data_IF_889067982126
#
_entry.id   IF_889067982126
#
_cell.length_a   1.000
_cell.length_b   1.000
_cell.length_c   1.000
_cell.angle_alpha   90.00
_cell.angle_beta   90.00
_cell.angle_gamma   90.00
#
_symmetry.space_group_name_H-M   'P 1'
#
loop_
_entity.id
_entity.type
_entity.pdbx_description
1 polymer ?
#
# COMPACT_ATOMS: atom_id res chain seq x y z
N UNK A 1 5.76 -46.83 -35.22
CA UNK A 1 5.06 -45.93 -34.35
C UNK A 1 4.82 -46.62 -33.38
N UNK A 2 5.74 -45.69 -32.07
CA UNK A 2 6.01 -46.21 -30.87
C UNK A 2 4.97 -45.57 -30.16
N UNK A 3 4.64 -46.96 -29.32
CA UNK A 3 2.92 -46.54 -27.87
C UNK A 3 3.67 -45.64 -26.85
N UNK A 4 3.17 -44.43 -26.49
CA UNK A 4 3.36 -43.40 -25.57
C UNK A 4 2.77 -43.85 -24.29
N UNK A 5 3.44 -44.38 -23.35
CA UNK A 5 2.44 -45.30 -21.94
C UNK A 5 2.14 -43.52 -21.28
N UNK A 6 0.90 -43.90 -20.86
CA UNK A 6 0.35 -42.46 -20.42
C UNK A 6 0.46 -43.07 -19.20
N UNK A 7 1.38 -42.86 -18.06
CA UNK A 7 1.71 -42.69 -16.83
C UNK A 7 0.64 -41.94 -16.04
N UNK A 8 -0.32 -42.76 -15.29
CA UNK A 8 -1.60 -42.77 -14.31
C UNK A 8 -0.79 -42.21 -12.93
N UNK A 9 -1.37 -40.94 -12.87
CA UNK A 9 -0.54 -39.86 -11.79
C UNK A 9 -2.29 -40.14 -10.70
N UNK A 10 -1.91 -41.01 -9.36
CA UNK A 10 -3.05 -41.21 -8.54
C UNK A 10 -3.23 -39.72 -7.84
N UNK A 11 -4.07 -39.54 -7.98
CA UNK A 11 -3.96 -38.06 -7.04
C UNK A 11 -4.31 -38.59 -5.87
N UNK A 12 -3.32 -38.20 -4.36
CA UNK A 12 -3.63 -39.13 -3.19
C UNK A 12 -4.55 -37.82 -2.27
N UNK A 13 -5.68 -38.29 -2.27
CA UNK A 13 -6.99 -37.55 -1.33
C UNK A 13 -6.42 -37.30 0.10
N UNK A 14 -5.81 -36.61 0.47
CA UNK A 14 -5.17 -36.04 1.68
C UNK A 14 -6.68 -36.01 2.64
N UNK A 15 -7.55 -36.68 2.55
CA UNK A 15 -8.93 -36.05 4.04
C UNK A 15 -8.29 -35.33 5.26
N UNK A 16 -9.57 -34.61 5.32
CA UNK A 16 -9.36 -33.77 6.23
C UNK A 16 -9.24 -34.49 7.52
N UNK A 17 -8.51 -34.87 8.31
CA UNK A 17 -8.18 -35.14 9.64
C UNK A 17 -9.45 -34.76 10.85
N UNK A 18 -10.39 -35.42 11.15
CA UNK A 18 -11.44 -35.00 12.34
C UNK A 18 -10.08 -35.08 13.30
N UNK A 19 -10.73 -34.03 14.42
CA UNK A 19 -10.08 -33.30 15.35
C UNK A 19 -10.39 -34.32 16.64
N UNK A 20 -9.98 -35.51 16.84
CA UNK A 20 -10.52 -35.97 18.04
C UNK A 20 -9.65 -35.63 19.19
N UNK A 21 -10.39 -34.69 20.01
CA UNK A 21 -9.24 -34.08 21.40
C UNK A 21 -9.31 -35.18 22.12
N UNK A 22 -8.77 -36.01 22.32
CA UNK A 22 -8.46 -37.06 24.19
C UNK A 22 -7.68 -35.79 24.84
N UNK A 23 -7.32 -36.18 26.04
CA UNK A 23 -6.44 -35.27 27.09
C UNK A 23 -5.14 -35.50 27.62
N UNK A 24 -4.61 -34.94 27.43
CA UNK A 24 -3.48 -34.73 28.27
C UNK A 24 -2.44 -35.90 27.87
N UNK A 25 -1.07 -35.69 26.58
CA UNK A 25 0.25 -36.54 26.55
C UNK A 25 1.07 -35.99 25.64
N UNK A 26 2.21 -35.25 25.78
CA UNK A 26 2.96 -35.02 24.91
C UNK A 26 3.32 -34.56 23.10
N UNK A 27 3.37 -33.19 23.01
CA UNK A 27 3.57 -33.10 21.79
C UNK A 27 5.18 -34.10 21.26
N UNK A 28 5.15 -35.42 21.15
CA UNK A 28 5.87 -35.79 20.23
C UNK A 28 5.17 -37.17 19.33
N UNK A 29 4.27 -37.19 18.30
CA UNK A 29 4.74 -39.03 17.82
C UNK A 29 5.11 -38.79 16.36
N UNK A 30 5.59 -37.60 16.16
CA UNK A 30 6.08 -37.83 14.47
C UNK A 30 7.54 -37.03 14.30
N UNK A 31 7.97 -36.63 15.09
CA UNK A 31 9.56 -36.45 15.10
C UNK A 31 10.63 -37.21 15.04
N UNK A 32 11.59 -37.72 13.93
CA UNK A 32 12.30 -38.96 14.02
C UNK A 32 13.52 -38.25 15.42
N UNK A 33 13.50 -38.76 16.31
CA UNK A 33 14.53 -38.17 17.44
C UNK A 33 16.03 -38.21 16.63
N UNK A 34 15.99 -37.03 16.92
CA UNK A 34 17.15 -36.62 16.82
C UNK A 34 18.60 -37.31 16.99
N UNK A 35 19.57 -37.20 16.01
CA UNK A 35 20.85 -38.02 16.92
C UNK A 35 21.31 -36.96 17.66
N UNK A 36 22.30 -37.00 18.70
CA UNK A 36 23.05 -36.28 19.50
C UNK A 36 23.86 -35.23 18.40
N UNK A 37 24.37 -35.53 17.14
CA UNK A 37 25.21 -34.97 16.46
C UNK A 37 24.31 -33.52 15.73
N UNK A 38 22.77 -34.15 15.34
CA UNK A 38 22.21 -32.78 15.04
C UNK A 38 21.60 -32.37 15.88
N UNK A 39 21.44 -32.72 17.21
CA UNK A 39 21.38 -31.85 18.44
C UNK A 39 22.04 -30.93 18.31
N UNK A 40 23.38 -31.37 18.20
CA UNK A 40 24.66 -30.40 18.69
C UNK A 40 25.16 -29.56 17.04
N UNK A 41 24.35 -29.90 16.49
CA UNK A 41 24.11 -28.64 14.97
C UNK A 41 23.30 -27.80 15.06
N UNK A 42 22.17 -27.80 15.42
CA UNK A 42 21.00 -27.30 16.00
C UNK A 42 21.20 -26.06 16.81
N UNK A 43 21.98 -26.41 17.89
CA UNK A 43 22.54 -25.28 18.90
C UNK A 43 23.69 -24.99 18.61
N UNK A 44 24.66 -25.31 18.21
CA UNK A 44 25.24 -24.85 17.01
C UNK A 44 25.06 -23.13 15.81
N UNK A 45 24.09 -23.99 15.45
CA UNK A 45 23.75 -23.27 14.50
C UNK A 45 22.49 -21.96 15.56
N UNK A 46 22.00 -22.13 16.66
CA UNK A 46 21.32 -21.26 17.29
C UNK A 46 22.01 -20.08 18.07
N UNK A 47 23.14 -20.68 18.66
CA UNK A 47 23.80 -19.82 19.28
C UNK A 47 25.25 -19.25 18.27
N UNK A 48 24.90 -19.43 16.73
CA UNK A 48 25.97 -18.86 15.49
C UNK A 48 27.48 -19.32 16.21
N UNK A 49 27.60 -20.50 16.20
CA UNK A 49 28.86 -21.19 16.34
C UNK A 49 29.40 -20.98 15.40
N UNK A 50 30.04 -20.15 14.33
CA UNK A 50 30.58 -20.78 13.05
C UNK A 50 31.19 -21.51 13.10
N UNK A 51 33.00 -21.86 13.84
CA UNK A 51 33.51 -22.80 13.28
C UNK A 51 32.63 -24.03 13.48
N UNK A 52 32.25 -24.79 14.61
CA UNK A 52 31.65 -25.45 14.29
C UNK A 52 30.33 -26.52 13.36
N UNK A 53 29.93 -25.06 13.37
CA UNK A 53 28.78 -25.24 12.33
C UNK A 53 29.86 -25.65 10.54
N UNK A 54 30.74 -25.13 10.45
CA UNK A 54 30.69 -25.34 9.57
C UNK A 54 31.48 -26.56 9.28
N UNK A 55 32.72 -26.81 10.42
CA UNK A 55 33.32 -28.36 10.70
C UNK A 55 32.33 -29.22 10.27
N UNK A 56 31.05 -28.94 10.91
CA UNK A 56 29.85 -30.01 10.94
C UNK A 56 29.35 -30.16 9.48
N UNK A 57 29.13 -29.33 8.61
CA UNK A 57 28.92 -29.72 7.77
C UNK A 57 29.90 -29.73 6.48
N UNK A 58 31.66 -29.97 6.71
CA UNK A 58 31.98 -30.37 5.83
C UNK A 58 32.71 -31.48 6.33
N UNK A 59 32.55 -32.10 7.53
CA UNK A 59 33.24 -33.27 7.99
C UNK A 59 32.11 -34.48 7.84
N UNK A 60 31.02 -34.06 8.55
CA UNK A 60 30.30 -35.06 8.73
C UNK A 60 29.43 -35.79 7.41
N UNK A 61 29.18 -36.85 6.94
CA UNK A 61 28.73 -37.71 6.19
C UNK A 61 27.25 -38.19 6.41
N UNK A 62 26.62 -38.19 7.56
CA UNK A 62 25.72 -38.72 8.69
C UNK A 62 24.91 -37.56 8.92
N UNK A 63 25.04 -36.44 8.83
CA UNK A 63 24.24 -35.49 9.39
C UNK A 63 23.37 -34.93 8.17
N UNK A 64 21.97 -34.79 8.27
CA UNK A 64 20.96 -34.30 8.21
C UNK A 64 20.58 -32.66 8.08
N UNK A 65 21.49 -31.40 7.82
CA UNK A 65 21.54 -30.56 7.88
C UNK A 65 19.82 -30.06 7.12
N UNK A 66 19.13 -31.02 7.08
CA UNK A 66 17.32 -30.52 6.86
C UNK A 66 16.21 -31.00 8.73
N UNK A 67 17.92 -30.93 9.09
CA UNK A 67 17.23 -31.19 11.13
C UNK A 67 15.96 -30.85 11.46
N UNK A 68 15.08 -30.69 11.58
CA UNK A 68 14.35 -29.94 13.06
C UNK A 68 13.59 -30.11 14.06
N UNK A 69 14.10 -29.06 15.13
CA UNK A 69 13.84 -29.31 16.48
C UNK A 69 12.74 -29.32 16.93
N UNK A 70 12.27 -29.74 18.15
CA UNK A 70 11.13 -30.03 19.07
C UNK A 70 10.12 -28.99 18.51
N UNK A 71 10.02 -27.68 17.81
CA UNK A 71 9.20 -26.92 17.35
C UNK A 71 9.38 -27.31 15.71
N UNK A 72 9.89 -28.01 15.32
CA UNK A 72 9.94 -28.21 13.74
C UNK A 72 10.47 -27.34 12.95
N UNK A 73 11.33 -26.38 13.95
CA UNK A 73 12.10 -25.50 13.15
C UNK A 73 13.44 -25.82 12.29
N UNK A 74 14.27 -25.60 11.17
CA UNK A 74 15.12 -26.15 10.45
C UNK A 74 16.56 -25.09 10.95
N UNK A 75 17.65 -25.38 10.91
CA UNK A 75 19.03 -24.74 11.42
C UNK A 75 19.17 -23.34 10.55
N UNK A 76 18.57 -23.19 9.56
CA UNK A 76 18.36 -21.93 8.65
C UNK A 76 17.52 -20.63 9.60
N UNK A 77 16.38 -21.69 9.80
CA UNK A 77 14.99 -20.91 10.51
C UNK A 77 15.92 -19.98 12.15
N UNK A 78 16.35 -21.04 12.81
CA UNK A 78 17.43 -20.69 14.05
C UNK A 78 18.37 -19.97 13.86
N UNK A 79 18.77 -20.07 12.81
CA UNK A 79 20.24 -18.96 12.50
C UNK A 79 19.36 -17.26 11.95
N UNK A 80 18.73 -17.24 11.26
CA UNK A 80 17.94 -16.45 10.70
C UNK A 80 17.18 -15.69 12.12
N UNK A 81 16.66 -16.53 12.72
CA UNK A 81 15.80 -15.55 13.49
C UNK A 81 16.63 -14.97 14.64
N UNK A 82 17.87 -15.45 15.24
CA UNK A 82 19.44 -14.93 16.08
C UNK A 82 20.25 -14.19 15.35
N UNK A 83 19.48 -13.79 14.24
CA UNK A 83 20.68 -12.78 13.28
C UNK A 83 22.03 -13.18 12.84
N UNK A 84 22.23 -14.80 12.88
CA UNK A 84 23.30 -15.01 12.71
C UNK A 84 23.48 -15.13 11.02
N UNK A 85 23.64 -14.13 10.52
CA UNK A 85 24.22 -13.82 9.31
C UNK A 85 25.32 -14.49 8.61
N UNK A 86 26.55 -15.24 9.39
CA UNK A 86 27.73 -15.89 8.58
C UNK A 86 27.42 -16.84 8.62
N UNK A 87 26.38 -17.70 9.60
CA UNK A 87 25.96 -18.87 9.93
C UNK A 87 25.01 -19.15 8.58
N UNK A 88 24.02 -18.20 8.33
CA UNK A 88 23.29 -18.29 7.33
C UNK A 88 23.83 -18.03 5.66
N UNK A 89 24.76 -17.70 5.60
CA UNK A 89 25.97 -17.29 4.20
C UNK A 89 26.34 -19.10 4.30
N UNK A 90 26.64 -19.79 5.23
CA UNK A 90 27.38 -20.81 5.12
C UNK A 90 26.29 -22.40 5.08
N UNK A 91 25.19 -21.64 5.65
CA UNK A 91 23.87 -22.46 5.40
C UNK A 91 23.37 -22.59 4.12
N UNK A 92 23.29 -21.24 3.39
CA UNK A 92 23.11 -21.01 2.05
C UNK A 92 23.67 -21.30 0.79
N UNK A 93 25.30 -21.90 1.21
CA UNK A 93 26.34 -22.06 0.53
C UNK A 93 26.00 -23.66 -0.12
N UNK A 94 25.03 -24.38 0.76
CA UNK A 94 25.12 -25.81 0.47
C UNK A 94 23.56 -26.20 -0.55
N UNK A 95 23.49 -26.99 -1.16
CA UNK A 95 22.22 -26.91 -2.05
C UNK A 95 21.57 -27.65 -1.52
N UNK A 96 20.34 -27.92 -1.50
CA UNK A 96 19.09 -28.90 -1.04
C UNK A 96 18.57 -28.56 0.33
N UNK A 97 18.87 -26.79 0.77
CA UNK A 97 18.43 -26.31 1.89
C UNK A 97 16.67 -25.82 2.07
N UNK A 98 16.01 -27.03 2.86
CA UNK A 98 14.71 -26.47 2.69
C UNK A 98 14.13 -25.13 3.71
N UNK A 99 12.81 -24.85 2.77
CA UNK A 99 12.41 -23.80 4.24
C UNK A 99 12.98 -22.59 4.05
N UNK A 100 13.66 -22.37 3.05
CA UNK A 100 14.18 -20.93 2.48
C UNK A 100 13.55 -20.08 2.64
N UNK A 101 12.37 -20.07 1.82
CA UNK A 101 10.88 -18.84 1.97
C UNK A 101 10.48 -18.86 3.35
N UNK A 102 10.60 -19.37 4.18
CA UNK A 102 9.78 -19.13 5.55
C UNK A 102 10.89 -18.29 6.50
N UNK A 103 12.13 -18.40 5.88
CA UNK A 103 13.44 -18.05 6.41
C UNK A 103 13.69 -16.31 6.02
N UNK A 104 13.26 -16.44 4.60
CA UNK A 104 13.07 -15.08 4.09
C UNK A 104 11.92 -14.22 4.20
N UNK A 105 10.96 -15.14 4.70
CA UNK A 105 9.83 -14.44 5.42
C UNK A 105 9.94 -13.95 6.62
N UNK A 106 10.35 -14.71 7.26
CA UNK A 106 10.75 -14.45 9.78
C UNK A 106 12.03 -13.12 9.03
N UNK A 107 12.99 -13.12 8.46
CA UNK A 107 14.08 -12.04 8.00
C UNK A 107 13.52 -10.52 7.60
N UNK A 108 12.60 -10.64 7.01
CA UNK A 108 11.59 -9.62 6.28
C UNK A 108 10.46 -9.27 7.91
N UNK A 109 10.45 -9.99 8.38
CA UNK A 109 8.93 -10.03 9.74
C UNK A 109 10.02 -8.75 10.37
N UNK A 110 11.68 -9.31 11.00
CA UNK A 110 12.14 -8.77 11.63
C UNK A 110 13.21 -7.62 11.45
N UNK A 111 13.15 -7.05 10.19
CA UNK A 111 13.41 -6.21 9.17
C UNK A 111 15.58 -6.04 9.35
N UNK A 112 15.98 -7.60 9.10
CA UNK A 112 17.00 -7.70 8.98
C UNK A 112 17.76 -7.89 7.13
N UNK A 113 17.90 -6.46 7.21
CA UNK A 113 18.21 -6.49 5.51
C UNK A 113 19.02 -7.04 5.01
N UNK A 114 20.78 -7.47 5.56
CA UNK A 114 21.90 -8.16 5.06
C UNK A 114 21.39 -9.76 4.75
N UNK A 115 20.79 -10.28 6.16
CA UNK A 115 20.11 -11.69 5.67
C UNK A 115 19.22 -11.37 4.86
N UNK A 116 18.32 -10.63 4.25
CA UNK A 116 17.32 -11.15 3.28
C UNK A 116 18.26 -10.88 1.97
N UNK A 117 19.38 -10.01 2.08
CA UNK A 117 20.33 -9.84 0.38
C UNK A 117 20.51 -10.83 0.51
N UNK A 118 21.54 -11.73 1.50
CA UNK A 118 22.51 -13.21 1.31
C UNK A 118 21.07 -13.95 1.07
N UNK A 119 19.98 -13.96 1.12
CA UNK A 119 19.10 -15.52 0.63
C UNK A 119 18.36 -15.26 -0.64
N UNK A 120 18.19 -13.75 -1.12
CA UNK A 120 18.14 -13.11 -2.35
C UNK A 120 18.94 -13.59 -3.19
N UNK A 121 20.32 -13.63 -2.90
CA UNK A 121 21.30 -14.13 -3.72
C UNK A 121 21.68 -15.53 -3.75
N UNK A 122 21.04 -16.64 -3.44
CA UNK A 122 20.50 -17.65 -3.59
C UNK A 122 20.01 -18.51 -4.77
N UNK A 123 20.62 -18.79 -5.44
CA UNK A 123 19.59 -19.87 -7.56
C UNK A 123 18.18 -19.72 -7.15
N UNK A 124 18.06 -20.25 -6.10
CA UNK A 124 16.57 -20.69 -5.38
C UNK A 124 15.68 -19.57 -5.68
N UNK A 125 16.62 -18.22 -5.75
CA UNK A 125 15.93 -16.83 -5.96
C UNK A 125 15.42 -16.73 -7.18
N UNK A 126 16.54 -17.22 -8.38
CA UNK A 126 17.23 -16.32 -9.25
C UNK A 126 15.89 -16.23 -10.23
N UNK A 127 15.34 -16.76 -10.45
CA UNK A 127 14.15 -16.33 -11.71
C UNK A 127 12.72 -15.96 -11.33
N UNK A 128 12.88 -14.70 -10.23
CA UNK A 128 12.12 -14.12 -9.56
C UNK A 128 9.97 -14.47 -9.33
N UNK A 129 9.84 -15.54 -9.80
CA UNK A 129 8.86 -16.51 -9.87
C UNK A 129 8.11 -16.70 -8.31
N UNK A 130 9.63 -16.79 -7.58
CA UNK A 130 9.44 -17.34 -6.59
C UNK A 130 8.62 -16.19 -5.41
N UNK A 131 9.25 -14.92 -5.93
CA UNK A 131 8.70 -13.50 -5.12
C UNK A 131 7.41 -13.64 -5.52
N UNK A 132 7.23 -13.76 -6.58
CA UNK A 132 5.46 -13.04 -7.37
C UNK A 132 4.65 -14.15 -7.03
N UNK A 133 4.72 -15.22 -6.59
CA UNK A 133 3.42 -16.33 -6.42
C UNK A 133 3.22 -16.39 -5.32
N UNK A 134 2.15 -16.32 -4.85
CA UNK A 134 1.71 -16.87 -3.30
C UNK A 134 2.30 -18.08 -3.13
N UNK A 135 2.19 -18.08 -1.84
CA UNK A 135 2.49 -19.19 -1.31
C UNK A 135 1.75 -20.54 -1.39
N UNK A 136 0.04 -20.32 -1.83
CA UNK A 136 -0.61 -21.37 -1.84
C UNK A 136 -0.51 -21.87 -3.31
N UNK A 137 -0.25 -20.91 -4.17
CA UNK A 137 -0.26 -20.76 -6.08
C UNK A 137 1.41 -21.92 -6.13
N UNK A 138 2.11 -21.97 -4.63
CA UNK A 138 3.20 -23.15 -5.17
C UNK A 138 2.90 -24.09 -4.12
N UNK A 139 2.16 -24.21 -3.16
CA UNK A 139 1.92 -25.51 -3.03
C UNK A 139 1.42 -26.40 -3.60
N UNK A 140 0.52 -25.76 -4.52
CA UNK A 140 0.67 -26.92 -5.94
C UNK A 140 1.60 -27.54 -6.58
N UNK A 141 2.84 -26.88 -6.18
CA UNK A 141 4.45 -27.53 -6.90
C UNK A 141 5.15 -28.28 -6.09
N UNK A 142 4.49 -28.88 -4.10
CA UNK A 142 4.86 -29.72 -4.04
C UNK A 142 6.57 -29.13 -2.99
N UNK A 143 6.71 -28.09 -3.33
CA UNK A 143 7.81 -27.85 -2.74
C UNK A 143 7.68 -26.93 -1.06
N UNK A 144 8.27 -27.33 0.32
CA UNK A 144 8.44 -27.30 1.41
C UNK A 144 8.93 -26.26 2.09
N UNK A 145 8.33 -25.45 0.62
CA UNK A 145 9.76 -23.95 0.58
C UNK A 145 9.39 -22.96 1.35
N UNK A 146 8.33 -22.94 1.78
CA UNK A 146 7.50 -21.79 2.82
C UNK A 146 7.08 -22.44 3.84
N UNK A 147 7.20 -23.59 3.94
CA UNK A 147 6.56 -24.49 4.88
C UNK A 147 7.05 -23.46 6.38
N UNK A 148 6.82 -23.57 7.83
CA UNK A 148 7.19 -23.44 8.84
C UNK A 148 7.77 -24.45 9.18
N UNK A 149 6.78 -25.69 9.73
CA UNK A 149 6.96 -26.88 10.00
C UNK A 149 5.77 -27.48 9.03
N UNK A 150 5.46 -29.24 10.32
CA UNK A 150 5.26 -30.29 8.93
C UNK A 150 3.18 -29.48 9.20
N UNK A 151 2.60 -28.70 10.08
CA UNK A 151 1.40 -28.48 10.18
C UNK A 151 0.93 -27.10 9.41
N UNK A 152 2.23 -26.05 8.71
CA UNK A 152 1.67 -25.24 8.15
C UNK A 152 2.91 -23.93 7.78
N UNK A 153 2.33 -22.72 7.27
CA UNK A 153 3.12 -21.90 6.93
C UNK A 153 3.04 -20.88 8.72
N UNK A 154 4.09 -20.12 8.70
CA UNK A 154 4.18 -19.09 9.66
C UNK A 154 3.01 -17.58 9.35
N UNK A 155 3.13 -17.20 8.08
CA UNK A 155 2.25 -16.19 7.95
C UNK A 155 0.99 -16.64 6.55
N UNK A 156 0.11 -16.44 6.78
CA UNK A 156 -1.38 -16.19 5.83
C UNK A 156 -0.60 -16.64 4.67
N UNK A 157 -0.85 -18.23 3.61
CA UNK A 157 -0.68 -18.17 2.47
C UNK A 157 -0.52 -17.57 1.09
N UNK A 158 -1.81 -16.28 1.37
CA UNK A 158 -1.69 -15.17 0.43
C UNK A 158 -1.05 -14.19 0.64
N UNK A 159 0.24 -14.02 1.69
CA UNK A 159 0.88 -13.21 2.05
C UNK A 159 2.76 -13.84 1.02
N UNK A 160 2.55 -12.75 0.16
CA UNK A 160 3.62 -12.64 -0.68
C UNK A 160 5.05 -11.72 -0.07
N UNK A 161 6.55 -11.91 -0.13
CA UNK A 161 7.79 -11.33 0.45
C UNK A 161 7.33 -9.65 0.39
N UNK A 162 6.89 -9.19 -0.66
CA UNK A 162 6.79 -8.05 -0.72
C UNK A 162 5.43 -7.48 0.31
N UNK A 163 4.37 -8.30 0.20
CA UNK A 163 3.35 -8.04 1.03
C UNK A 163 3.78 -7.47 2.40
N UNK A 164 4.72 -8.35 2.71
CA UNK A 164 5.15 -8.81 4.30
C UNK A 164 6.08 -7.39 4.07
N UNK A 165 7.04 -7.23 3.62
CA UNK A 165 7.60 -6.24 3.87
C UNK A 165 6.94 -5.05 3.64
N UNK A 166 5.96 -4.55 2.68
CA UNK A 166 4.77 -3.52 2.89
C UNK A 166 4.62 -2.54 4.12
N UNK A 167 3.94 -4.61 4.96
CA UNK A 167 3.16 -4.78 6.06
C UNK A 167 4.07 -3.90 7.45
N UNK A 168 5.34 -4.39 7.21
CA UNK A 168 6.58 -4.19 8.15
C UNK A 168 6.65 -2.50 8.22
N UNK A 169 6.62 -1.82 6.56
CA UNK A 169 7.26 -0.25 6.44
C UNK A 169 8.87 -0.59 6.26
N UNK A 170 9.50 -1.34 6.21
CA UNK A 170 10.67 -1.39 5.31
C UNK A 170 10.80 -0.83 4.36
N UNK A 171 11.82 -0.08 4.40
CA UNK A 171 11.35 0.58 2.88
C UNK A 171 12.92 0.56 1.83
N UNK A 172 14.48 -0.43 2.78
CA UNK A 172 15.39 -0.44 1.99
C UNK A 172 15.14 -2.21 1.57
N UNK A 173 13.85 -3.24 2.46
CA UNK A 173 14.04 -4.05 1.72
C UNK A 173 12.75 -4.18 0.67
N UNK A 174 11.53 -2.98 1.02
CA UNK A 174 11.26 -2.85 -0.13
C UNK A 174 11.69 -3.06 -1.43
N UNK A 175 12.36 -1.66 -1.08
CA UNK A 175 13.67 -1.40 -2.78
C UNK A 175 14.18 -2.55 -3.10
N UNK A 176 14.96 -3.37 -2.45
CA UNK A 176 15.44 -4.70 -3.07
C UNK A 176 14.32 -5.87 -3.58
N UNK A 177 13.40 -5.87 -3.00
CA UNK A 177 12.81 -6.85 -3.84
C UNK A 177 11.92 -6.59 -5.04
N UNK A 178 11.36 -4.73 -4.95
CA UNK A 178 11.58 -4.10 -6.37
C UNK A 178 12.18 -4.22 -7.27
N UNK A 179 13.54 -4.14 -6.96
CA UNK A 179 14.49 -4.46 -8.09
C UNK A 179 15.18 -5.74 -8.73
N UNK A 180 14.33 -6.85 -7.71
CA UNK A 180 14.34 -8.32 -8.23
C UNK A 180 12.99 -8.60 -9.08
N UNK A 181 12.07 -7.18 -9.50
CA UNK A 181 10.90 -7.51 -9.94
C UNK A 181 9.51 -7.71 -9.27
N UNK A 182 9.60 -8.14 -7.89
CA UNK A 182 8.48 -8.32 -7.35
C UNK A 182 8.00 -7.19 -6.96
N UNK A 183 6.49 -7.00 -7.50
CA UNK A 183 5.61 -6.18 -7.44
C UNK A 183 4.24 -6.70 -6.79
N UNK A 184 3.52 -5.82 -5.99
CA UNK A 184 2.28 -6.00 -5.38
C UNK A 184 1.31 -6.24 -6.81
N UNK A 185 0.32 -7.10 -7.07
CA UNK A 185 -0.71 -7.43 -8.11
C UNK A 185 -1.75 -6.83 -7.53
N UNK A 186 -2.53 -5.85 -8.05
CA UNK A 186 -3.83 -4.82 -8.36
C UNK A 186 -4.68 -5.89 -8.05
N UNK A 187 -6.06 -6.07 -6.48
CA UNK A 187 -7.04 -7.04 -6.61
C UNK A 187 -7.98 -6.54 -7.66
N UNK A 188 -8.80 -7.41 -8.24
CA UNK A 188 -9.41 -6.83 -9.19
C UNK A 188 -10.55 -6.49 -8.62
N UNK A 189 -11.78 -5.85 -9.08
CA UNK A 189 -12.82 -5.41 -8.67
C UNK A 189 -13.21 -6.46 -8.40
N UNK A 190 -14.29 -5.84 -6.92
CA UNK A 190 -15.12 -6.92 -6.36
C UNK A 190 -16.23 -7.26 -6.62
N UNK A 191 -16.86 -6.97 -7.59
CA UNK A 191 -17.73 -7.66 -8.46
C UNK A 191 -17.47 -8.28 -10.25
N UNK A 192 -16.04 -8.04 -10.14
CA UNK A 192 -15.36 -9.13 -11.34
C UNK A 192 -15.74 -10.57 -11.23
N UNK A 193 -16.53 -10.85 -12.42
CA UNK A 193 -16.85 -12.09 -12.87
C UNK A 193 -15.59 -12.94 -13.63
N UNK A 194 -14.65 -13.19 -13.31
CA UNK A 194 -13.61 -13.61 -14.01
C UNK A 194 -13.42 -14.91 -13.26
N UNK A 195 -12.85 -16.11 -14.51
CA UNK A 195 -12.69 -17.23 -13.94
C UNK A 195 -12.06 -17.66 -12.60
N UNK A 196 -10.66 -17.16 -12.70
CA UNK A 196 -9.74 -17.18 -11.47
C UNK A 196 -10.33 -16.32 -10.12
N UNK A 197 -11.08 -15.34 -10.28
CA UNK A 197 -11.88 -14.82 -8.77
C UNK A 197 -13.55 -15.78 -8.36
N UNK A 198 -13.63 -16.20 -9.49
CA UNK A 198 -14.73 -17.37 -9.35
C UNK A 198 -14.53 -18.76 -9.04
N UNK A 199 -12.90 -19.00 -9.27
CA UNK A 199 -12.55 -20.34 -8.61
C UNK A 199 -12.41 -20.00 -7.47
N UNK A 200 -11.42 -19.06 -7.40
CA UNK A 200 -10.72 -18.29 -5.57
C UNK A 200 -12.21 -17.83 -4.71
N UNK A 201 -13.11 -18.09 -5.16
CA UNK A 201 -14.28 -17.73 -4.09
C UNK A 201 -15.35 -18.62 -4.14
N UNK A 202 -15.33 -19.94 -5.11
CA UNK A 202 -16.14 -21.15 -4.66
C UNK A 202 -14.94 -21.80 -4.02
N UNK A 203 -13.96 -22.16 -4.18
CA UNK A 203 -12.94 -22.91 -2.90
C UNK A 203 -12.61 -22.20 -1.70
N UNK A 204 -12.58 -20.99 -1.35
CA UNK A 204 -13.01 -20.46 0.33
C UNK A 204 -12.98 -19.08 0.16
N UNK A 205 -14.60 -18.34 0.37
CA UNK A 205 -14.91 -16.95 0.13
C UNK A 205 -13.62 -16.01 1.13
N UNK A 206 -13.78 -16.67 2.33
CA UNK A 206 -13.11 -16.08 3.51
C UNK A 206 -11.76 -15.81 3.25
N UNK A 207 -10.91 -16.69 2.83
CA UNK A 207 -9.84 -16.87 2.41
C UNK A 207 -9.64 -15.64 1.18
N UNK A 208 -10.59 -15.68 0.75
CA UNK A 208 -10.40 -14.98 -0.82
C UNK A 208 -10.38 -13.05 -0.30
N UNK A 209 -11.95 -12.75 0.25
CA UNK A 209 -11.71 -12.20 1.10
C UNK A 209 -10.01 -10.94 2.28
N UNK A 210 -9.91 -12.57 2.64
CA UNK A 210 -8.57 -11.89 3.40
C UNK A 210 -7.60 -11.39 2.49
N UNK A 211 -7.22 -12.18 1.43
CA UNK A 211 -5.96 -11.83 -0.02
C UNK A 211 -6.44 -10.58 0.07
N UNK A 212 -7.46 -10.05 -0.44
CA UNK A 212 -7.51 -9.17 -1.09
C UNK A 212 -7.35 -8.16 0.15
N UNK A 213 -7.97 -8.20 1.55
CA UNK A 213 -7.01 -7.29 2.26
C UNK A 213 -6.23 -7.20 2.38
N UNK A 214 -5.34 -8.32 2.57
CA UNK A 214 -3.68 -8.18 2.52
C UNK A 214 -2.83 -7.57 1.35
N UNK A 215 -3.26 -7.70 0.23
CA UNK A 215 -2.60 -7.25 -0.85
C UNK A 215 -3.38 -5.30 -0.50
N UNK A 216 -4.33 -5.08 -0.64
CA UNK A 216 -5.07 -3.89 -0.37
C UNK A 216 -4.26 -3.14 0.51
N UNK A 217 -3.63 -3.61 1.85
CA UNK A 217 -2.84 -3.02 3.16
C UNK A 217 -1.09 -3.11 2.69
N UNK A 218 -0.69 -3.80 1.78
CA UNK A 218 0.57 -4.03 1.17
C UNK A 218 0.90 -2.52 0.05
N UNK A 219 -0.31 -2.39 -0.76
CA UNK A 219 -0.16 -1.19 -1.72
C UNK A 219 -0.70 -0.03 -1.13
N UNK A 220 -1.38 0.26 -0.10
CA UNK A 220 -1.65 1.72 0.88
C UNK A 220 -0.55 2.08 1.64
N UNK A 221 0.58 1.08 2.00
CA UNK A 221 2.12 1.64 2.69
C UNK A 221 2.36 2.60 1.98
N UNK A 222 2.78 3.14 3.06
CA UNK A 222 3.60 4.52 2.63
C UNK A 222 5.56 3.89 2.03
N UNK A 223 5.51 2.84 2.49
CA UNK A 223 7.26 1.95 1.57
C UNK A 223 7.07 1.59 0.02
N UNK A 224 5.54 1.42 0.24
CA UNK A 224 5.65 0.86 -1.66
C UNK A 224 5.51 1.85 -2.28
N UNK A 225 4.21 2.99 -1.45
CA UNK A 225 3.41 4.50 -2.35
C UNK A 225 4.99 4.67 -2.79
N UNK A 226 6.02 5.17 -2.26
CA UNK A 226 7.16 5.85 -2.45
C UNK A 226 8.19 5.53 -3.48
N UNK A 227 8.21 4.06 -3.11
CA UNK A 227 8.90 3.40 -4.16
C UNK A 227 8.32 2.89 -5.40
N UNK A 228 7.64 2.69 -5.37
CA UNK A 228 7.17 2.14 -6.59
C UNK A 228 6.17 2.69 -7.60
N UNK A 229 5.37 3.97 -7.67
CA UNK A 229 4.85 4.72 -7.98
C UNK A 229 5.62 6.32 -8.64
N UNK A 230 5.18 6.49 -9.90
CA UNK A 230 5.85 7.66 -10.12
C UNK A 230 4.94 8.82 -9.78
N UNK A 231 4.27 8.94 -9.54
CA UNK A 231 3.20 10.20 -8.93
C UNK A 231 2.60 9.65 -7.31
N UNK A 232 3.95 9.61 -6.42
CA UNK A 232 2.55 8.87 -5.11
C UNK A 232 1.43 9.22 -4.49
N UNK A 233 1.79 11.05 -4.83
CA UNK A 233 0.51 11.74 -4.02
C UNK A 233 -1.05 11.33 -5.26
N UNK A 234 -0.90 11.50 -6.66
CA UNK A 234 -2.07 11.15 -7.33
C UNK A 234 -2.32 9.86 -6.86
N UNK A 235 -1.72 8.97 -6.53
CA UNK A 235 -1.78 6.97 -6.87
C UNK A 235 -2.29 7.08 -5.59
N UNK A 236 -2.04 7.94 -3.92
CA UNK A 236 -2.50 7.59 -2.89
C UNK A 236 -3.77 8.14 -2.93
N UNK A 237 -3.95 9.22 -3.63
CA UNK A 237 -5.61 10.06 -3.68
C UNK A 237 -6.44 9.40 -4.09
N UNK A 238 -6.06 8.43 -5.19
CA UNK A 238 -6.78 7.15 -5.86
C UNK A 238 -7.22 6.27 -4.98
N UNK A 239 -6.29 5.83 -4.45
CA UNK A 239 -6.09 4.65 -3.61
C UNK A 239 -6.78 4.78 -2.37
N UNK A 240 -7.18 5.80 -2.11
CA UNK A 240 -7.99 6.42 -0.82
C UNK A 240 -9.27 6.48 -1.16
N UNK A 241 -9.59 7.02 -2.01
CA UNK A 241 -11.07 7.09 -2.41
C UNK A 241 -11.31 5.36 -2.97
N UNK A 242 -10.58 4.69 -3.35
CA UNK A 242 -11.09 3.31 -3.89
C UNK A 242 -11.09 2.52 -2.39
N UNK A 243 -10.11 2.59 -1.49
CA UNK A 243 -10.82 1.89 -0.13
C UNK A 243 -11.72 2.47 0.57
N UNK A 244 -12.15 3.55 0.45
CA UNK A 244 -13.48 4.13 0.76
C UNK A 244 -14.47 3.76 0.56
N UNK A 245 -14.98 3.77 -0.40
CA UNK A 245 -16.00 2.83 -1.77
C UNK A 245 -15.67 1.24 -1.11
N UNK A 246 -14.78 0.68 -0.65
CA UNK A 246 -14.55 -0.74 -0.77
C UNK A 246 -15.58 -0.32 0.52
N UNK A 247 -14.93 0.22 1.83
CA UNK A 247 -15.64 -0.09 2.69
C UNK A 247 -17.06 0.42 3.43
N UNK A 248 -17.48 0.73 1.90
CA UNK A 248 -19.31 0.69 2.31
C UNK A 248 -19.38 -0.56 1.20
N UNK A 249 -19.21 -1.13 1.17
CA UNK A 249 -19.72 -2.52 -0.13
C UNK A 249 -18.84 -4.08 0.81
N UNK A 250 -17.53 -3.95 1.24
CA UNK A 250 -17.62 -4.91 2.20
C UNK A 250 -17.87 -4.31 3.69
N UNK A 251 -18.78 -4.57 4.52
CA UNK A 251 -19.10 -4.53 5.38
C UNK A 251 -18.41 -5.23 6.97
N UNK A 252 -18.23 -6.23 6.87
CA UNK A 252 -17.32 -7.19 7.69
C UNK A 252 -15.62 -6.31 8.08
N UNK A 253 -14.92 -6.04 6.76
CA UNK A 253 -13.53 -5.63 7.03
C UNK A 253 -13.97 -3.59 7.13
N UNK A 254 -15.27 -3.25 7.15
CA UNK A 254 -15.05 -1.70 6.97
C UNK A 254 -14.05 -0.74 7.77
N UNK A 255 -13.98 -1.43 8.98
CA UNK A 255 -12.94 -0.13 9.44
C UNK A 255 -11.43 -0.38 8.97
N UNK A 256 -10.83 -1.45 8.61
CA UNK A 256 -9.97 -1.59 8.21
C UNK A 256 -9.60 -1.08 7.03
N UNK A 257 -10.68 -0.82 5.89
CA UNK A 257 -10.48 -0.34 5.11
C UNK A 257 -10.73 1.32 5.19
N UNK A 258 -11.47 1.49 6.24
CA UNK A 258 -11.13 2.92 6.52
C UNK A 258 -10.01 3.12 7.78
N UNK A 259 -9.01 2.71 7.87
CA UNK A 259 -7.72 2.90 8.27
C UNK A 259 -7.20 3.05 7.13
N UNK A 260 -6.83 2.19 6.39
CA UNK A 260 -5.76 2.00 5.22
C UNK A 260 -6.30 3.45 4.60
N UNK A 261 -7.54 3.89 4.04
CA UNK A 261 -8.09 4.99 3.44
C UNK A 261 -7.26 6.51 4.28
N UNK A 262 -7.55 6.27 5.78
CA UNK A 262 -6.68 7.19 6.38
C UNK A 262 -5.26 7.41 6.48
N UNK A 263 -4.75 6.30 6.36
CA UNK A 263 -3.57 6.15 6.05
C UNK A 263 -2.59 6.50 4.72
N UNK A 264 -3.05 6.53 3.23
CA UNK A 264 -3.21 6.93 2.07
C UNK A 264 -3.14 8.54 2.74
N UNK A 265 -4.43 8.79 3.25
CA UNK A 265 -4.78 10.88 2.89
C UNK A 265 -3.85 11.39 3.65
N UNK A 266 -3.25 10.54 5.01
CA UNK A 266 -2.09 10.90 6.02
C UNK A 266 -0.88 11.07 5.44
N UNK A 267 -0.54 10.22 4.67
CA UNK A 267 0.77 9.75 3.14
C UNK A 267 0.75 11.38 2.78
N UNK A 268 -0.24 11.74 1.84
CA UNK A 268 -0.19 12.77 1.17
C UNK A 268 0.10 14.09 2.06
N UNK A 269 -0.98 14.30 3.59
CA UNK A 269 -0.39 15.24 4.46
C UNK A 269 1.17 15.42 4.77
N UNK A 270 1.52 14.21 4.77
CA UNK A 270 3.12 13.83 5.01
C UNK A 270 4.26 14.39 4.11
N UNK A 271 3.43 13.98 2.78
CA UNK A 271 4.19 14.88 1.75
C UNK A 271 4.56 16.08 1.38
N UNK A 272 3.21 17.02 1.82
CA UNK A 272 3.39 18.33 1.64
C UNK A 272 4.01 19.19 2.69
N UNK A 273 4.01 18.52 4.18
CA UNK A 273 4.76 18.47 5.15
C UNK A 273 5.91 18.88 4.97
N UNK A 274 6.35 17.93 3.84
CA UNK A 274 8.44 18.19 3.69
C UNK A 274 8.60 19.45 2.72
N UNK A 275 7.66 19.61 2.39
CA UNK A 275 8.21 21.16 1.12
C UNK A 275 8.73 22.09 1.75
N UNK A 276 9.68 22.48 1.13
CA UNK A 276 10.21 24.19 1.34
C UNK A 276 10.22 25.03 0.99
N UNK A 277 10.12 24.92 -0.92
CA UNK A 277 9.73 26.52 -1.42
C UNK A 277 8.70 26.09 -2.07
N UNK A 278 8.26 27.38 -2.49
CA UNK A 278 6.96 27.55 -3.39
C UNK A 278 6.36 26.78 -4.56
N UNK A 279 7.78 26.51 -5.30
CA UNK A 279 7.55 25.70 -6.56
C UNK A 279 7.50 24.12 -5.80
N UNK A 280 7.93 23.79 -5.04
CA UNK A 280 7.70 22.76 -4.82
C UNK A 280 6.21 22.04 -4.24
N UNK A 281 5.41 23.02 -3.49
CA UNK A 281 4.21 23.23 -3.04
C UNK A 281 3.40 23.55 -4.03
N UNK A 282 3.50 24.70 -5.13
CA UNK A 282 2.94 24.58 -6.43
C UNK A 282 2.85 22.94 -7.72
N UNK A 283 4.14 22.35 -7.73
CA UNK A 283 4.34 21.10 -8.32
C UNK A 283 3.18 20.08 -7.49
N UNK A 284 2.73 20.60 -6.62
CA UNK A 284 2.19 19.04 -5.64
C UNK A 284 0.27 19.22 -5.80
N UNK A 285 0.03 20.75 -5.61
CA UNK A 285 -1.09 21.01 -5.67
C UNK A 285 -1.67 21.19 -7.02
N UNK A 286 -1.01 21.46 -8.28
CA UNK A 286 -0.98 20.98 -9.81
C UNK A 286 -0.91 20.14 -10.59
N UNK A 287 -0.15 19.53 -10.35
CA UNK A 287 0.49 18.01 -10.88
C UNK A 287 1.07 18.32 -11.56
N UNK A 288 1.14 17.34 -12.96
CA UNK A 288 1.85 17.63 -14.14
C UNK A 288 1.64 18.45 -15.18
N UNK A 289 2.39 19.38 -15.50
CA UNK A 289 1.46 20.65 -16.24
C UNK A 289 2.14 20.23 -17.58
N UNK A 290 2.83 19.28 -18.03
CA UNK A 290 2.54 19.04 -19.54
C UNK A 290 1.73 18.14 -20.86
N UNK A 291 0.25 18.50 -19.71
CA UNK A 291 -0.10 17.58 -20.26
C UNK A 291 -1.77 18.68 -20.67
N UNK A 292 -1.74 19.79 -20.26
CA UNK A 292 -2.96 21.04 -20.56
C UNK A 292 -1.87 22.13 -21.68
N UNK A 293 -2.91 22.69 -22.70
CA UNK A 293 -2.24 23.49 -23.82
C UNK A 293 -1.89 24.55 -22.83
N UNK A 294 -1.20 25.78 -23.21
CA UNK A 294 -0.78 26.69 -22.66
C UNK A 294 -2.09 27.75 -22.51
N UNK A 295 -2.77 27.83 -21.97
CA UNK A 295 -3.58 28.74 -21.99
C UNK A 295 -3.04 30.15 -21.25
N UNK A 296 -3.25 30.79 -22.54
CA UNK A 296 -2.91 32.46 -22.45
C UNK A 296 -2.92 33.39 -21.00
N UNK A 297 -4.05 32.65 -20.14
CA UNK A 297 -4.02 33.12 -18.56
C UNK A 297 -3.43 32.02 -17.57
N UNK A 298 -2.10 32.58 -16.84
CA UNK A 298 -1.11 32.14 -16.18
C UNK A 298 -1.94 31.43 -15.05
N UNK A 299 -3.47 30.65 -15.27
CA UNK A 299 -4.10 30.40 -13.95
C UNK A 299 -3.44 29.17 -13.03
N UNK A 300 -3.10 28.80 -12.41
CA UNK A 300 -2.89 27.38 -11.91
C UNK A 300 -3.72 26.37 -11.88
N UNK A 301 -3.93 25.69 -12.23
CA UNK A 301 -5.00 24.77 -12.48
C UNK A 301 -4.99 23.92 -11.45
N UNK A 302 -5.47 23.97 -10.36
CA UNK A 302 -5.49 23.64 -9.00
C UNK A 302 -5.99 22.02 -8.94
N UNK A 303 -5.60 20.98 -9.96
CA UNK A 303 -6.18 19.78 -10.16
C UNK A 303 -5.91 18.46 -9.32
N UNK A 304 -5.41 18.63 -7.99
CA UNK A 304 -5.21 17.82 -7.03
C UNK A 304 -5.83 18.75 -5.88
N UNK A 305 -6.03 19.60 -5.88
CA UNK A 305 -6.96 20.35 -5.16
C UNK A 305 -8.07 19.77 -5.03
N UNK A 306 -8.78 20.29 -6.77
CA UNK A 306 -10.07 19.71 -7.16
C UNK A 306 -10.07 18.11 -6.58
N UNK A 307 -9.05 17.54 -7.22
CA UNK A 307 -9.46 16.17 -6.82
C UNK A 307 -9.61 15.90 -5.19
N UNK A 308 -8.52 16.63 -4.61
CA UNK A 308 -8.44 16.11 -2.91
C UNK A 308 -9.68 16.45 -2.25
N UNK A 309 -10.39 17.74 -3.04
CA UNK A 309 -11.97 18.34 -2.08
C UNK A 309 -13.07 17.32 -2.86
N UNK A 310 -13.05 16.93 -3.61
CA UNK A 310 -13.71 15.45 -4.14
C UNK A 310 -13.93 14.16 -3.29
N UNK A 311 -12.25 13.93 -3.05
CA UNK A 311 -12.03 12.33 -2.25
C UNK A 311 -11.89 12.91 -1.02
N UNK A 312 -12.44 14.29 -0.29
CA UNK A 312 -13.10 14.52 0.98
C UNK A 312 -11.69 14.37 1.69
N UNK A 313 -10.50 14.92 1.29
CA UNK A 313 -9.41 14.98 2.01
C UNK A 313 -9.17 16.26 2.72
N UNK A 314 -9.87 16.28 4.04
CA UNK A 314 -10.17 17.35 4.68
C UNK A 314 -8.73 18.39 5.23
N UNK A 315 -8.14 17.02 5.46
CA UNK A 315 -6.45 17.42 6.09
C UNK A 315 -5.19 18.53 5.19
N UNK A 316 -5.27 17.70 3.66
CA UNK A 316 -4.45 18.38 3.35
C UNK A 316 -4.99 19.62 2.49
N UNK A 317 -6.26 19.83 2.53
CA UNK A 317 -6.75 21.00 1.80
C UNK A 317 -6.13 22.10 3.00
N UNK A 318 -6.58 21.74 4.24
CA UNK A 318 -6.38 22.64 5.59
C UNK A 318 -5.35 23.20 5.93
N UNK A 319 -4.16 22.18 4.95
CA UNK A 319 -3.00 22.35 5.30
C UNK A 319 -2.07 24.07 5.06
N UNK A 320 -1.50 24.41 6.34
CA UNK A 320 -0.60 25.76 5.87
C UNK A 320 -0.87 25.99 4.96
N UNK A 321 0.13 25.41 4.28
CA UNK A 321 1.09 25.40 2.84
C UNK A 321 -0.33 25.76 1.78
N UNK A 322 -1.00 24.49 1.94
CA UNK A 322 -2.03 24.98 0.52
C UNK A 322 -2.79 26.12 0.81
N UNK A 323 -3.23 26.67 2.08
CA UNK A 323 -4.05 27.43 2.62
C UNK A 323 -3.37 28.61 2.05
N UNK A 324 -2.31 29.01 2.33
CA UNK A 324 -1.13 30.06 1.49
C UNK A 324 -1.40 29.96 0.47
N UNK A 325 -1.10 29.07 -0.37
CA UNK A 325 -1.12 29.13 -2.21
C UNK A 325 -2.43 29.70 -2.50
N UNK A 326 -3.38 29.21 -2.09
CA UNK A 326 -4.69 28.90 -1.95
C UNK A 326 -5.42 30.77 -1.88
N UNK A 327 -4.45 31.54 -0.86
CA UNK A 327 -4.61 32.53 -0.30
C UNK A 327 -4.41 33.57 -1.72
N UNK A 328 -2.88 33.27 -1.97
CA UNK A 328 -2.44 34.16 -2.56
C UNK A 328 -3.18 33.85 -4.38
N UNK A 329 -3.47 32.86 -4.39
CA UNK A 329 -4.35 33.01 -5.45
C UNK A 329 -5.83 33.84 -5.61
N UNK A 330 -6.21 33.77 -4.54
CA UNK A 330 -7.38 34.60 -3.97
C UNK A 330 -7.32 36.31 -3.66
N UNK A 331 -6.18 36.44 -3.53
CA UNK A 331 -5.71 37.97 -2.94
C UNK A 331 -4.91 38.47 -3.98
N UNK A 332 -4.49 37.84 -5.23
CA UNK A 332 -3.54 38.33 -6.46
C UNK A 332 -3.70 39.83 -6.78
N UNK A 333 -4.85 40.09 -6.95
CA UNK A 333 -4.74 41.42 -7.36
C UNK A 333 -5.52 42.05 -6.16
N UNK A 334 -5.77 42.34 -5.34
CA UNK A 334 -6.05 42.54 -3.83
C UNK A 334 -4.65 42.65 -2.71
N UNK A 335 -3.62 42.49 -3.38
CA UNK A 335 -2.40 42.34 -2.41
C UNK A 335 -2.45 43.22 -0.82
N UNK A 336 -2.93 44.25 -1.65
CA UNK A 336 -2.94 45.38 -0.09
C UNK A 336 -4.11 44.78 0.05
N UNK A 337 -5.33 44.31 0.53
CA UNK A 337 -6.30 43.86 1.21
C UNK A 337 -6.21 43.14 2.27
N UNK A 338 -5.68 42.06 2.52
CA UNK A 338 -5.18 40.85 2.51
C UNK A 338 -4.65 41.27 4.06
N UNK A 339 -3.89 42.45 4.30
CA UNK A 339 -2.90 42.59 5.51
C UNK A 339 -3.46 43.73 6.02
N UNK A 340 -5.48 44.01 5.32
CA UNK A 340 -5.85 45.20 5.97
C UNK A 340 -6.58 44.83 7.18
N UNK A 341 -7.38 45.45 8.17
CA UNK A 341 -7.96 45.22 9.38
C UNK A 341 -9.56 45.01 8.91
N UNK A 342 -10.72 43.86 10.10
CA UNK A 342 -11.76 43.70 9.36
C UNK A 342 -12.72 44.70 9.47
N UNK A 343 -12.41 45.89 9.77
CA UNK A 343 -13.27 47.20 9.93
C UNK A 343 -13.12 47.51 7.69
N UNK A 344 -11.84 47.63 7.76
CA UNK A 344 -11.54 48.32 6.28
C UNK A 344 -12.05 47.14 5.09
N UNK A 345 -12.01 46.09 5.40
CA UNK A 345 -12.45 44.84 4.55
C UNK A 345 -14.02 44.44 4.34
N UNK A 346 -14.67 45.04 5.35
CA UNK A 346 -16.05 45.14 5.64
C UNK A 346 -16.54 46.01 5.00
N UNK A 347 -15.75 47.66 4.96
CA UNK A 347 -16.12 48.87 4.20
C UNK A 347 -15.97 48.46 3.06
N UNK A 348 -14.78 48.14 2.37
CA UNK A 348 -14.99 47.35 1.01
C UNK A 348 -15.79 46.44 0.26
N UNK A 349 -16.14 45.69 1.17
CA UNK A 349 -17.23 44.65 0.99
C UNK A 349 -18.61 45.47 0.59
N UNK A 350 -19.37 46.13 1.43
CA UNK A 350 -20.18 47.04 1.80
C UNK A 350 -19.87 47.92 0.42
N UNK A 351 -19.39 48.71 0.01
CA UNK A 351 -19.00 49.71 -0.92
C UNK A 351 -19.23 48.75 -2.65
N UNK A 352 -18.35 47.87 -2.67
CA UNK A 352 -18.70 46.84 -3.76
C UNK A 352 -19.92 46.35 -3.71
N UNK A 353 -20.67 45.88 -2.60
CA UNK A 353 -22.15 45.51 -2.65
C UNK A 353 -23.13 46.73 -3.44
N UNK A 354 -22.70 47.57 -2.88
CA UNK A 354 -23.84 49.42 -3.45
C UNK A 354 -23.20 49.34 -5.01
N UNK A 355 -22.02 49.21 -5.37
CA UNK A 355 -21.79 49.77 -6.64
C UNK A 355 -22.16 48.34 -7.77
N UNK A 356 -22.41 47.09 -7.28
CA UNK A 356 -22.81 46.33 -8.33
C UNK A 356 -23.38 46.55 -9.28
N UNK A 357 -24.87 47.08 -9.58
CA UNK A 357 -25.66 47.72 -10.35
C UNK A 357 -25.12 48.46 -11.69
N UNK A 358 -23.95 49.04 -10.95
CA UNK A 358 -22.77 50.06 -12.18
C UNK A 358 -21.91 49.06 -12.29
N UNK A 359 -21.06 48.65 -11.83
CA UNK A 359 -20.43 47.50 -12.03
C UNK A 359 -21.04 46.48 -13.27
N UNK A 360 -21.99 45.87 -12.96
CA UNK A 360 -22.65 45.00 -14.16
C UNK A 360 -22.81 45.23 -15.40
N UNK A 361 -23.62 46.88 -15.27
CA UNK A 361 -24.03 47.74 -16.51
C UNK A 361 -22.25 47.86 -16.82
N UNK A 362 -21.70 48.19 -16.67
CA UNK A 362 -19.95 48.84 -17.24
C UNK A 362 -19.41 47.63 -17.52
N UNK A 363 -19.97 46.43 -16.87
CA UNK A 363 -18.68 44.85 -17.41
C UNK A 363 -19.76 44.91 -18.75
N UNK A 364 -20.67 44.95 -19.27
CA UNK A 364 -22.02 44.69 -20.13
C UNK A 364 -21.58 45.77 -21.15
N UNK A 365 -20.98 46.92 -21.20
CA UNK A 365 -20.73 48.18 -22.38
C UNK A 365 -19.15 48.00 -22.66
N UNK A 366 -18.14 47.63 -21.42
CA UNK A 366 -17.01 47.48 -21.89
C UNK A 366 -15.78 46.62 -21.42
N UNK A 367 -15.89 45.15 -21.89
CA UNK A 367 -15.20 43.89 -21.23
C UNK A 367 -13.65 43.61 -21.20
N UNK A 368 -13.26 44.98 -21.82
CA UNK A 368 -11.99 45.22 -22.35
C UNK A 368 -11.42 46.28 -21.46
N UNK A 369 -11.30 46.30 -20.24
CA UNK A 369 -11.27 47.76 -19.62
C UNK A 369 -10.54 47.47 -18.44
N UNK A 370 -9.10 47.97 -18.05
CA UNK A 370 -8.13 47.87 -17.05
C UNK A 370 -9.12 47.73 -15.33
N UNK A 371 -10.09 48.34 -15.45
CA UNK A 371 -11.01 48.04 -13.78
C UNK A 371 -11.66 46.89 -14.38
N UNK A 372 -12.26 46.47 -15.38
CA UNK A 372 -13.29 45.38 -15.87
C UNK A 372 -12.10 43.78 -15.30
N UNK A 373 -10.95 44.00 -15.59
CA UNK A 373 -9.86 42.86 -15.01
C UNK A 373 -9.85 42.63 -14.29
N UNK A 374 -9.42 43.66 -13.24
CA UNK A 374 -9.40 43.80 -11.63
C UNK A 374 -11.06 43.18 -11.22
N UNK A 375 -11.90 43.53 -11.52
CA UNK A 375 -13.50 42.74 -11.23
C UNK A 375 -13.40 41.59 -11.46
N UNK A 376 -12.96 41.13 -12.92
CA UNK A 376 -12.75 39.38 -13.27
C UNK A 376 -11.97 38.90 -12.41
N UNK A 377 -10.60 39.11 -11.90
CA UNK A 377 -10.27 38.36 -11.15
C UNK A 377 -10.01 38.45 -9.88
N UNK A 378 -10.91 39.76 -9.18
CA UNK A 378 -11.36 39.94 -7.75
C UNK A 378 -12.28 39.04 -7.40
N UNK A 379 -13.16 38.62 -8.66
CA UNK A 379 -14.58 38.10 -8.43
C UNK A 379 -14.67 36.51 -7.30
N UNK A 380 -13.23 36.25 -7.11
CA UNK A 380 -13.26 34.97 -5.77
C UNK A 380 -13.66 35.82 -4.28
N UNK A 381 -13.12 36.68 -3.97
CA UNK A 381 -13.27 37.60 -2.76
C UNK A 381 -14.66 38.20 -2.51
N UNK A 382 -14.82 38.41 -3.97
CA UNK A 382 -16.07 39.42 -3.86
C UNK A 382 -17.30 38.61 -4.08
N UNK A 383 -17.09 37.28 -4.47
CA UNK A 383 -17.81 36.33 -4.74
C UNK A 383 -18.55 35.86 -3.36
N UNK A 384 -17.40 35.33 -2.87
CA UNK A 384 -17.82 34.57 -1.00
C UNK A 384 -18.25 35.84 -0.66
N UNK A 385 -18.33 36.81 -0.63
CA UNK A 385 -18.89 37.86 -0.19
C UNK A 385 -20.61 38.52 -0.54
N UNK A 386 -20.75 37.53 -2.08
CA UNK A 386 -22.18 38.41 -2.63
C UNK A 386 -22.74 37.20 -2.14
N UNK A 387 -22.35 35.75 -1.82
CA UNK A 387 -23.28 34.70 -1.34
C UNK A 387 -23.52 34.63 0.05
N UNK A 388 -22.91 35.50 0.85
CA UNK A 388 -23.17 35.43 2.35
C UNK A 388 -24.12 36.44 2.89
N UNK A 389 -24.29 37.48 1.55
CA UNK A 389 -25.76 38.30 1.71
C UNK A 389 -26.77 37.92 1.04
N UNK A 390 -27.12 37.00 0.07
CA UNK A 390 -27.83 36.27 -0.17
C UNK A 390 -28.98 34.88 0.74
N UNK A 391 -28.23 34.46 1.53
CA UNK A 391 -28.15 33.58 2.61
C UNK A 391 -28.93 34.18 4.02
N UNK A 392 -28.95 35.28 4.00
CA UNK A 392 -29.80 36.59 5.23
C UNK A 392 -31.22 36.32 5.30
N UNK A 393 -31.80 36.36 3.91
CA UNK A 393 -33.21 36.03 3.58
C UNK A 393 -33.67 35.15 2.95
N UNK A 394 -33.69 34.54 3.24
CA UNK A 394 -35.55 33.34 2.72
C UNK A 394 -35.39 32.16 3.72
N UNK A 395 -36.10 32.27 4.42
CA UNK A 395 -36.93 30.94 4.94
C UNK A 395 -37.99 31.09 4.26
N UNK A 396 -38.47 29.78 3.77
CA UNK A 396 -39.28 29.11 3.27
C UNK A 396 -39.17 28.19 1.63
N UNK A 397 -39.74 26.57 1.35
CA UNK A 397 -39.43 25.42 1.50
C UNK A 397 -39.02 24.86 0.15
N UNK A 398 -38.65 23.60 -0.05
CA UNK A 398 -38.34 23.36 -1.94
C UNK A 398 -39.77 23.13 -2.42
N UNK A 399 -39.95 23.64 -3.17
CA UNK A 399 -41.06 23.54 -4.31
C UNK A 399 -40.38 22.19 -5.66
N UNK A 400 -40.78 20.71 -5.43
CA UNK A 400 -40.58 19.82 -6.50
C UNK A 400 -40.50 20.05 -7.71
N UNK A 401 -39.74 19.41 -8.64
CA UNK A 401 -39.71 19.87 -9.81
C UNK A 401 -39.29 18.27 -10.74
N UNK A 402 -39.52 17.72 -11.95
CA UNK A 402 -39.87 15.99 -11.91
C UNK A 402 -38.82 15.60 -12.43
N UNK A 403 -38.70 14.34 -12.03
CA UNK A 403 -37.66 13.31 -12.52
C UNK A 403 -38.05 12.91 -14.05
N UNK A 404 -36.47 13.20 -14.98
CA UNK A 404 -36.39 12.20 -16.28
C UNK A 404 -35.86 10.87 -16.37
N UNK A 405 -36.52 9.76 -15.87
CA UNK A 405 -35.52 8.46 -16.30
C UNK A 405 -35.30 8.70 -17.53
N UNK A 406 -34.01 7.90 -18.24
CA UNK A 406 -34.25 6.97 -20.03
C UNK A 406 -34.38 6.10 -19.79
N UNK A 407 -35.13 4.95 -20.42
CA UNK A 407 -34.64 3.78 -21.29
C UNK A 407 -33.73 3.83 -22.29
#
# INVERSE_FOLDING_TARGET
MEAMHRRHTTVREKGRRQAVRGPAYMFNERGSALTPEEEGFLDAAEYGNIPVVRKMLEESKTLNFNCVDYMGQNALQLAVGNEHLEVTELLLKKEGQARVGDGLLLAISKGYVRIVEAILGNPAFSQGLRLTLSPLEQELRDDDFYAYDEDGTRFSHDVTPIILAAHCQEYEIVHILLTKGARIERPHDYFCKCNECAEKQRRDSFSHSRSRMNAYKGLASAAYLSLSSEDPVFTSLELSNELARLANIETEFKNDYRKLSMQCKDFVVGVLDQCRDTEEVEAILNGDVDNAPPSENNRPCLERVKLAIKYEVKKFVAHPNCQQQLLTIWYENLSGLRQQSIGVKCWTVLGVSLGLPFLALAYWIMPCSKVMNTVREATPPIAGGRHCKYHTNLNYPPLAGPSQHPL
#
